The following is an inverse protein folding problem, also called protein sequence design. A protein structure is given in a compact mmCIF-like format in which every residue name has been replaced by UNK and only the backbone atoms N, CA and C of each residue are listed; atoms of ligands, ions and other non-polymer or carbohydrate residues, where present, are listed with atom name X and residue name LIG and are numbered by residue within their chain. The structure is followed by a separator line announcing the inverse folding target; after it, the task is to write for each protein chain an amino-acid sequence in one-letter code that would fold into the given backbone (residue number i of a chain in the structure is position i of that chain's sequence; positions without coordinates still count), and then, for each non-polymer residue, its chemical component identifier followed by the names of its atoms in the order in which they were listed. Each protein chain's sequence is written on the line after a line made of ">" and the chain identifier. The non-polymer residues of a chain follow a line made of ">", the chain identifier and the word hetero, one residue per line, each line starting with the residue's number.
data_IF_685577922502
#
_entry.id   IF_685577922502
#
_cell.length_a   1.000
_cell.length_b   1.000
_cell.length_c   1.000
_cell.angle_alpha   90.00
_cell.angle_beta   90.00
_cell.angle_gamma   90.00
#
_symmetry.space_group_name_H-M   'P 1'
#
loop_
_entity.id
_entity.type
_entity.pdbx_description
1 polymer ?
#
# COMPACT_ATOMS: atom_id res chain seq x y z
N UNK A 1 0.77 -6.98 -3.57
CA UNK A 1 1.23 -7.75 -4.91
C UNK A 1 0.62 -7.98 -5.70
N UNK A 2 1.14 -7.45 -7.38
CA UNK A 2 0.10 -7.52 -8.55
C UNK A 2 0.44 -9.24 -9.17
N UNK A 3 -0.81 -9.28 -9.45
CA UNK A 3 -0.36 -10.77 -10.41
C UNK A 3 -1.24 -10.98 -11.64
N UNK A 4 -0.21 -11.50 -12.76
CA UNK A 4 -0.56 -10.81 -14.34
C UNK A 4 -0.52 -12.11 -14.91
N UNK A 5 -0.35 -12.42 -15.75
CA UNK A 5 -0.52 -13.30 -17.68
C UNK A 5 0.29 -12.43 -17.89
N UNK A 6 1.57 -14.01 -18.90
CA UNK A 6 2.11 -13.24 -19.80
C UNK A 6 1.61 -12.27 -21.07
N UNK A 7 -0.02 -12.36 -21.61
CA UNK A 7 -0.62 -11.90 -22.21
C UNK A 7 -0.82 -10.75 -22.38
N UNK A 8 -0.94 -9.72 -23.09
CA UNK A 8 -0.89 -8.10 -23.45
C UNK A 8 -2.26 -7.90 -22.58
N UNK A 9 -3.40 -8.27 -22.75
CA UNK A 9 -4.39 -7.98 -22.38
C UNK A 9 -4.04 -7.59 -20.62
N UNK A 10 -4.05 -9.40 -20.10
CA UNK A 10 -3.97 -8.77 -18.58
C UNK A 10 -2.51 -8.02 -18.15
N UNK A 11 -1.17 -7.92 -19.24
CA UNK A 11 -0.49 -6.63 -18.91
C UNK A 11 -1.04 -5.08 -18.96
N UNK A 12 -2.29 -5.20 -19.47
CA UNK A 12 -2.85 -3.77 -19.76
C UNK A 12 -3.69 -3.62 -18.47
N UNK A 13 -4.42 -4.86 -17.87
CA UNK A 13 -5.14 -4.88 -16.49
C UNK A 13 -4.30 -4.11 -15.44
N UNK A 14 -3.06 -5.34 -15.14
CA UNK A 14 -2.00 -5.12 -13.96
C UNK A 14 -1.64 -4.00 -14.44
N UNK A 15 -1.38 -3.62 -15.32
CA UNK A 15 -0.66 -1.78 -15.11
C UNK A 15 -1.80 -0.75 -14.95
N UNK A 16 -2.85 -0.60 -15.35
CA UNK A 16 -3.99 -0.02 -14.86
C UNK A 16 -4.20 0.03 -13.29
N UNK A 17 -4.52 -1.37 -12.38
CA UNK A 17 -4.21 -1.70 -11.12
C UNK A 17 -2.90 -1.26 -10.47
N UNK A 18 -1.91 -1.27 -11.27
CA UNK A 18 -0.46 -0.85 -10.24
C UNK A 18 -0.84 0.92 -10.48
N UNK A 19 -1.19 1.25 -11.26
CA UNK A 19 -1.46 2.65 -11.29
C UNK A 19 -2.57 3.08 -10.44
N UNK A 20 -3.14 2.90 -9.90
CA UNK A 20 -4.41 2.65 -8.88
C UNK A 20 -3.65 2.93 -7.89
N UNK A 21 -3.34 1.36 -7.48
CA UNK A 21 -2.15 1.52 -6.40
C UNK A 21 -1.73 2.39 -5.98
N UNK A 22 -0.99 2.97 -6.66
CA UNK A 22 0.23 3.68 -6.68
C UNK A 22 -0.40 5.39 -6.10
N UNK A 23 -1.60 5.84 -6.73
CA UNK A 23 -2.40 6.68 -6.50
C UNK A 23 -2.73 6.62 -5.19
N UNK A 24 -3.50 5.89 -4.62
CA UNK A 24 -3.81 5.92 -3.03
C UNK A 24 -2.64 5.48 -2.35
N UNK A 25 -1.40 5.38 -2.56
CA UNK A 25 0.10 5.07 -2.12
C UNK A 25 0.21 3.53 -1.51
N UNK A 26 -0.54 2.83 -1.99
CA UNK A 26 -0.43 1.56 -1.48
C UNK A 26 0.50 0.72 -1.91
N UNK A 27 1.89 -0.07 -0.58
CA UNK A 27 2.57 -0.19 -1.20
C UNK A 27 2.71 -1.61 -2.45
N UNK A 28 3.74 -1.53 -2.98
CA UNK A 28 3.50 -2.60 -4.65
C UNK A 28 4.69 -3.35 -4.20
N UNK A 29 4.83 -4.46 -3.58
CA UNK A 29 6.06 -5.30 -2.72
C UNK A 29 6.46 -5.96 -4.10
N UNK A 30 5.91 -5.89 -5.21
CA UNK A 30 6.36 -6.86 -6.34
C UNK A 30 5.11 -7.22 -7.42
N UNK A 31 5.54 -7.75 -8.70
CA UNK A 31 4.46 -8.19 -9.62
C UNK A 31 5.49 -10.13 -9.64
N UNK A 32 4.17 -10.52 -9.82
CA UNK A 32 4.34 -12.35 -10.34
C UNK A 32 3.36 -12.50 -11.10
N UNK A 33 4.15 -13.15 -12.45
CA UNK A 33 3.95 -13.60 -13.25
C UNK A 33 3.02 -15.15 -13.64
N UNK A 34 2.09 -15.24 -13.15
CA UNK A 34 1.44 -16.47 -13.49
C UNK A 34 0.73 -17.19 -14.95
N UNK A 35 0.68 -18.59 -14.72
CA UNK A 35 0.27 -19.25 -15.55
C UNK A 35 1.79 -19.37 -16.69
N UNK A 36 3.19 -19.21 -16.33
CA UNK A 36 4.48 -18.80 -17.34
C UNK A 36 4.85 -20.58 -17.33
N UNK A 37 4.68 -21.04 -18.92
CA UNK A 37 5.10 -21.77 -19.34
C UNK A 37 3.74 -22.90 -18.56
N UNK A 38 4.32 -23.97 -18.94
CA UNK A 38 3.42 -25.32 -18.71
C UNK A 38 4.30 -26.43 -18.52
N UNK A 39 4.04 -27.23 -17.54
CA UNK A 39 4.70 -28.18 -16.53
C UNK A 39 4.54 -29.73 -17.16
N UNK A 40 4.99 -30.00 -17.86
CA UNK A 40 4.52 -31.33 -17.91
C UNK A 40 4.74 -32.50 -17.08
N UNK A 41 3.94 -32.99 -16.60
CA UNK A 41 3.44 -34.48 -15.64
C UNK A 41 4.13 -35.29 -15.38
N UNK A 42 4.65 -35.98 -16.92
CA UNK A 42 5.69 -36.89 -17.28
C UNK A 42 7.03 -36.64 -16.74
N UNK A 43 7.53 -35.91 -17.43
CA UNK A 43 8.56 -35.53 -17.59
C UNK A 43 9.73 -34.03 -16.96
N UNK A 44 8.57 -33.24 -15.97
CA UNK A 44 8.68 -32.12 -15.20
C UNK A 44 9.12 -31.04 -16.46
N UNK A 45 9.30 -31.18 -17.28
CA UNK A 45 10.23 -29.97 -18.39
C UNK A 45 9.00 -29.01 -18.43
N UNK A 46 9.59 -27.73 -18.61
CA UNK A 46 8.73 -26.93 -18.86
C UNK A 46 8.51 -26.33 -20.32
N UNK A 47 7.11 -26.04 -20.98
CA UNK A 47 7.06 -25.73 -22.12
C UNK A 47 6.12 -24.53 -22.28
N UNK A 48 7.00 -23.68 -23.50
CA UNK A 48 5.94 -22.19 -23.43
C UNK A 48 4.77 -23.09 -24.33
N UNK A 49 3.45 -22.78 -23.98
CA UNK A 49 2.17 -22.95 -24.48
C UNK A 49 1.89 -21.53 -24.43
N UNK A 50 2.19 -20.40 -24.08
CA UNK A 50 2.55 -18.96 -24.11
C UNK A 50 3.27 -18.37 -24.55
N UNK A 51 3.46 -17.21 -25.13
CA UNK A 51 4.62 -16.04 -24.68
C UNK A 51 5.18 -16.03 -23.23
N UNK A 52 6.59 -15.62 -22.88
CA UNK A 52 6.74 -15.29 -21.45
C UNK A 52 7.19 -13.87 -20.87
N UNK A 53 7.65 -13.61 -19.98
CA UNK A 53 8.44 -12.40 -19.60
C UNK A 53 7.79 -11.36 -19.69
N UNK A 54 6.09 -10.84 -19.94
CA UNK A 54 5.39 -10.18 -19.81
C UNK A 54 5.48 -9.43 -18.74
N UNK A 55 5.81 -10.07 -17.65
CA UNK A 55 5.49 -9.78 -16.25
C UNK A 55 7.07 -8.98 -15.64
N UNK A 56 7.50 -9.73 -16.08
CA UNK A 56 9.18 -8.79 -16.12
C UNK A 56 9.43 -8.11 -16.78
N UNK A 57 8.72 -7.96 -18.15
CA UNK A 57 9.28 -6.47 -18.68
C UNK A 57 7.83 -5.24 -18.25
N UNK A 58 6.91 -5.82 -17.98
CA UNK A 58 5.93 -4.72 -17.21
C UNK A 58 6.90 -4.44 -15.77
N UNK A 59 7.69 -5.15 -15.04
CA UNK A 59 8.70 -4.30 -14.05
C UNK A 59 9.75 -3.69 -14.54
N UNK A 60 10.40 -4.02 -15.39
CA UNK A 60 11.05 -2.83 -16.08
C UNK A 60 10.20 -1.71 -16.25
N UNK A 61 9.54 -1.89 -16.82
CA UNK A 61 8.84 -0.23 -17.09
C UNK A 61 7.46 0.19 -15.93
N UNK A 62 7.62 -0.11 -14.57
CA UNK A 62 7.24 0.38 -13.99
C UNK A 62 8.33 0.74 -12.56
N UNK A 63 9.20 0.13 -12.67
CA UNK A 63 9.95 0.10 -11.36
C UNK A 63 9.68 -1.19 -10.34
N UNK A 64 8.56 -1.44 -10.67
CA UNK A 64 8.30 -2.66 -9.09
C UNK A 64 8.55 -3.87 -9.42
N UNK A 65 9.41 -4.45 -8.51
CA UNK A 65 10.30 -5.88 -8.64
C UNK A 65 9.25 -6.96 -8.83
N UNK A 66 10.11 -7.69 -9.77
CA UNK A 66 9.96 -8.91 -10.55
C UNK A 66 10.23 -10.14 -9.17
N UNK A 67 8.91 -10.85 -8.81
CA UNK A 67 9.13 -11.69 -7.74
C UNK A 67 9.34 -12.99 -8.42
N UNK A 68 8.93 -13.23 -9.57
CA UNK A 68 8.89 -14.21 -10.02
C UNK A 68 8.12 -15.01 -10.84
N UNK A 69 7.78 -16.31 -11.79
CA UNK A 69 6.43 -16.91 -12.47
C UNK A 69 6.14 -18.04 -11.47
N UNK A 70 5.25 -18.14 -12.05
CA UNK A 70 4.09 -19.89 -11.19
C UNK A 70 4.33 -20.41 -13.21
N UNK A 71 4.36 -21.91 -13.09
CA UNK A 71 3.89 -22.55 -14.21
C UNK A 71 2.77 -22.92 -14.49
N UNK A 72 1.99 -23.57 -15.50
CA UNK A 72 0.53 -23.79 -15.35
C UNK A 72 1.13 -25.35 -14.90
N UNK A 73 0.13 -25.87 -13.84
CA UNK A 73 0.41 -27.37 -13.67
C UNK A 73 -0.97 -27.71 -13.49
N UNK A 74 -1.52 -28.98 -13.66
CA UNK A 74 -2.56 -29.12 -13.45
C UNK A 74 -2.94 -29.81 -11.95
N UNK A 75 -1.91 -30.62 -11.01
CA UNK A 75 -2.24 -30.52 -9.85
C UNK A 75 -2.20 -29.18 -8.94
N UNK A 76 -2.12 -28.29 -9.30
CA UNK A 76 -2.39 -26.87 -8.76
C UNK A 76 -3.95 -26.79 -9.41
N UNK A 77 -4.49 -27.70 -10.03
CA UNK A 77 -6.15 -27.02 -10.24
C UNK A 77 -6.79 -27.89 -9.73
N UNK A 78 -6.36 -29.61 -9.44
CA UNK A 78 -6.71 -30.60 -9.16
C UNK A 78 -6.68 -30.47 -7.29
N UNK A 79 -5.77 -29.90 -6.64
CA UNK A 79 -5.47 -29.59 -5.53
C UNK A 79 -6.24 -28.31 -4.98
N UNK A 80 -6.41 -27.06 -5.98
CA UNK A 80 -7.69 -25.92 -5.45
C UNK A 80 -8.95 -26.70 -5.40
N UNK A 81 -9.52 -27.80 -6.49
CA UNK A 81 -10.39 -28.09 -6.11
C UNK A 81 -10.82 -28.90 -5.12
N UNK A 82 -10.18 -29.56 -5.05
CA UNK A 82 -9.85 -30.96 -3.97
C UNK A 82 -9.78 -30.07 -2.34
N UNK A 83 -9.18 -28.46 -2.21
CA UNK A 83 -8.91 -28.35 -0.98
C UNK A 83 -7.61 -28.54 -0.75
N UNK A 84 -6.33 -29.14 -1.09
CA UNK A 84 -5.15 -29.74 -1.07
C UNK A 84 -4.41 -28.98 -1.48
N UNK A 85 -3.35 -27.92 -1.41
CA UNK A 85 -2.85 -27.28 -2.03
C UNK A 85 -1.37 -27.93 -2.26
N UNK A 86 -0.95 -27.76 -3.53
CA UNK A 86 -0.03 -28.49 -4.25
C UNK A 86 1.61 -28.50 -3.43
N UNK A 87 1.20 -27.41 -2.27
CA UNK A 87 2.57 -27.02 -1.94
C UNK A 87 2.83 -28.27 -0.66
N UNK A 88 1.88 -29.07 0.38
CA UNK A 88 1.42 -30.19 0.72
C UNK A 88 1.34 -31.02 0.56
N UNK A 89 0.50 -31.28 -1.05
CA UNK A 89 0.21 -32.88 -1.54
C UNK A 89 1.35 -33.49 -2.74
N UNK A 90 2.33 -31.94 -3.28
CA UNK A 90 3.25 -32.50 -4.09
C UNK A 90 4.58 -31.41 -3.76
N UNK A 91 5.35 -31.42 -2.49
CA UNK A 91 6.11 -30.37 -1.84
C UNK A 91 7.26 -29.82 -3.56
N UNK A 92 7.54 -31.42 -4.19
CA UNK A 92 8.99 -31.47 -4.41
C UNK A 92 8.46 -31.10 -6.29
N UNK A 93 7.39 -30.96 -6.66
CA UNK A 93 7.12 -30.39 -8.13
C UNK A 93 7.79 -29.10 -7.83
N UNK A 94 7.62 -28.98 -9.66
CA UNK A 94 8.40 -27.32 -9.76
C UNK A 94 7.35 -26.08 -9.71
N UNK A 95 5.87 -26.38 -9.82
CA UNK A 95 5.13 -25.05 -9.30
C UNK A 95 5.36 -25.13 -7.64
N UNK A 96 5.40 -25.98 -6.91
CA UNK A 96 6.12 -25.84 -5.34
C UNK A 96 6.69 -25.22 -4.80
N UNK A 97 7.72 -25.41 -5.85
CA UNK A 97 9.32 -24.86 -5.86
C UNK A 97 9.37 -23.25 -5.51
N UNK A 98 8.19 -23.01 -7.10
CA UNK A 98 8.37 -21.88 -7.35
C UNK A 98 7.15 -20.81 -6.13
N UNK A 99 6.19 -21.00 -5.70
CA UNK A 99 5.27 -20.89 -4.57
C UNK A 99 6.15 -20.51 -3.31
N UNK A 100 7.27 -21.65 -3.32
CA UNK A 100 8.35 -21.42 -1.64
C UNK A 100 9.07 -20.76 -1.91
N UNK A 101 9.66 -20.53 -3.48
CA UNK A 101 10.89 -18.85 -3.80
C UNK A 101 9.99 -17.89 -3.94
N UNK A 102 8.95 -17.71 -4.20
CA UNK A 102 7.77 -16.65 -3.74
C UNK A 102 7.86 -15.97 -2.46
N UNK A 103 7.39 -16.92 -1.68
CA UNK A 103 6.97 -16.65 -0.51
C UNK A 103 8.24 -16.26 0.18
N UNK A 104 9.16 -17.11 -0.02
CA UNK A 104 10.69 -15.99 0.54
C UNK A 104 11.27 -15.06 0.61
N UNK A 105 11.30 -14.49 -1.01
CA UNK A 105 11.29 -13.48 -1.41
C UNK A 105 10.35 -12.47 -0.98
N UNK A 106 9.54 -12.67 -0.56
CA UNK A 106 8.51 -11.84 -0.15
C UNK A 106 8.27 -11.31 1.72
N UNK A 107 8.85 -12.67 2.25
CA UNK A 107 9.11 -12.33 3.05
C UNK A 107 10.17 -11.59 3.64
N UNK A 108 11.25 -11.55 2.77
CA UNK A 108 12.25 -10.84 2.57
C UNK A 108 12.45 -9.96 2.38
N UNK A 109 11.32 -9.09 1.72
CA UNK A 109 10.80 -7.76 1.01
C UNK A 109 10.12 -7.09 2.51
N UNK A 110 9.26 -8.05 3.08
CA UNK A 110 8.49 -7.58 4.17
C UNK A 110 9.17 -7.60 5.44
N UNK A 111 10.05 -7.73 5.69
CA UNK A 111 11.04 -7.67 6.82
C UNK A 111 12.21 -6.75 6.70
N UNK A 112 12.15 -6.01 5.29
CA UNK A 112 12.86 -4.87 4.88
C UNK A 112 11.65 -3.65 4.81
N UNK A 113 10.58 -4.14 5.52
CA UNK A 113 10.16 -2.95 5.25
C UNK A 113 9.61 -2.46 6.72
N UNK A 114 10.05 -0.99 6.87
CA UNK A 114 9.78 -0.86 8.79
C UNK A 114 8.65 -0.60 9.16
N UNK A 115 8.24 -1.74 9.26
CA UNK A 115 7.08 -2.05 10.36
C UNK A 115 6.57 -0.94 11.33
N UNK A 116 5.62 -0.04 11.63
CA UNK A 116 5.05 1.06 12.42
C UNK A 116 5.23 0.30 13.70
N UNK A 117 5.63 1.21 14.58
CA UNK A 117 5.67 0.85 16.03
C UNK A 117 4.36 0.93 16.54
N UNK A 118 3.44 1.27 15.75
CA UNK A 118 1.72 1.83 16.23
C UNK A 118 1.02 0.39 15.94
N UNK A 119 0.70 -0.01 16.99
CA UNK A 119 -0.76 -1.25 16.76
C UNK A 119 -1.63 -0.45 16.02
N UNK A 120 -2.43 -1.72 14.99
CA UNK A 120 -3.55 -1.59 14.67
C UNK A 120 -4.61 -0.61 15.72
N UNK A 121 -5.27 0.35 15.03
CA UNK A 121 -5.70 1.49 15.75
C UNK A 121 -7.29 1.57 15.20
N UNK A 122 -8.17 2.03 15.90
CA UNK A 122 -9.31 3.04 15.69
C UNK A 122 -10.64 3.40 16.24
N UNK A 123 -9.50 4.92 16.09
CA UNK A 123 -9.62 5.88 16.86
C UNK A 123 -10.98 6.86 16.48
N UNK A 124 -11.33 7.48 17.80
CA UNK A 124 -13.17 7.95 18.10
C UNK A 124 -12.27 9.43 17.39
N UNK A 125 -12.42 10.81 17.27
CA UNK A 125 -11.94 11.67 17.14
C UNK A 125 -12.73 13.11 18.32
N UNK A 126 -13.77 13.04 18.23
CA UNK A 126 -14.44 13.18 19.83
C UNK A 126 -14.67 13.18 20.73
N UNK A 127 -14.35 11.37 20.93
CA UNK A 127 -14.51 11.15 22.43
C UNK A 127 -12.72 10.70 23.08
N UNK A 128 -12.07 11.21 21.94
CA UNK A 128 -10.26 10.35 21.93
C UNK A 128 -10.45 8.78 22.34
N UNK A 129 -11.47 7.88 21.86
CA UNK A 129 -11.62 7.04 22.66
C UNK A 129 -10.70 5.92 21.46
N UNK A 130 -9.73 5.36 21.83
CA UNK A 130 -8.78 4.30 20.81
C UNK A 130 -8.07 4.88 20.18
N UNK A 131 -7.64 6.04 20.74
CA UNK A 131 -6.18 6.92 20.31
C UNK A 131 -4.75 6.08 20.37
N UNK A 132 -4.13 6.08 19.52
CA UNK A 132 -2.75 5.52 19.63
C UNK A 132 -2.03 5.96 19.97
N UNK A 133 -0.86 5.14 20.93
CA UNK A 133 0.14 5.32 21.54
C UNK A 133 0.84 7.00 21.13
N UNK A 134 1.07 7.69 22.32
CA UNK A 134 2.67 9.01 21.83
C UNK A 134 4.08 8.58 21.91
N UNK A 135 4.80 7.61 21.74
CA UNK A 135 5.73 6.90 21.80
C UNK A 135 7.52 8.10 21.97
N UNK A 136 7.84 9.17 22.63
CA UNK A 136 8.81 9.61 22.21
C UNK A 136 10.21 8.94 22.21
N UNK A 137 9.96 7.93 23.49
CA UNK A 137 11.39 6.98 23.69
C UNK A 137 11.17 6.30 22.14
N UNK A 138 10.97 6.31 21.12
CA UNK A 138 10.84 5.16 19.83
C UNK A 138 11.71 6.24 18.98
N UNK A 139 11.60 7.45 18.77
CA UNK A 139 12.35 8.71 18.32
C UNK A 139 14.01 8.01 18.41
N UNK A 140 14.41 8.66 16.90
CA UNK A 140 15.83 8.41 17.36
C UNK A 140 16.49 8.81 15.85
N UNK A 141 17.76 9.77 15.85
CA UNK A 141 17.95 10.71 15.03
C UNK A 141 18.23 10.23 13.40
N UNK A 142 18.70 8.25 13.15
CA UNK A 142 18.43 7.78 11.89
C UNK A 142 17.52 6.89 12.07
N UNK A 143 16.20 7.48 12.56
CA UNK A 143 15.07 6.84 12.31
C UNK A 143 14.32 6.57 10.99
N UNK A 144 13.51 6.28 10.31
CA UNK A 144 12.39 6.36 9.13
C UNK A 144 11.68 7.94 9.49
N UNK A 145 12.09 7.97 8.37
CA UNK A 145 10.90 9.56 7.98
C UNK A 145 9.72 9.68 7.75
N UNK A 146 9.15 8.57 7.29
CA UNK A 146 7.64 7.79 6.96
C UNK A 146 7.37 6.87 8.03
N UNK A 147 7.32 6.38 8.77
CA UNK A 147 7.48 5.92 10.06
C UNK A 147 6.74 6.11 11.25
N UNK A 148 5.46 6.33 11.21
CA UNK A 148 4.77 7.26 12.80
C UNK A 148 4.98 6.72 13.81
N UNK A 149 5.05 6.74 14.58
CA UNK A 149 5.55 6.69 16.38
C UNK A 149 4.84 6.98 17.31
N UNK A 150 3.96 7.81 17.11
CA UNK A 150 2.71 8.69 17.44
C UNK A 150 1.58 9.20 16.94
N UNK A 151 0.31 8.98 16.91
CA UNK A 151 -0.69 10.24 16.81
C UNK A 151 -1.46 10.81 17.71
N UNK A 152 -1.83 12.34 17.88
CA UNK A 152 -2.38 12.17 18.78
C UNK A 152 -3.38 13.38 18.37
N UNK A 153 -4.69 14.08 18.65
CA UNK A 153 -5.00 15.41 19.03
C UNK A 153 -4.74 15.91 19.88
N UNK A 154 -3.62 17.51 19.59
CA UNK A 154 -3.50 18.31 19.98
C UNK A 154 -4.54 19.58 20.74
N UNK A 155 -5.86 19.45 19.11
CA UNK A 155 -6.69 20.11 19.80
C UNK A 155 -7.87 19.70 19.13
N UNK A 156 -8.90 20.43 18.72
CA UNK A 156 -10.48 19.89 17.95
C UNK A 156 -9.53 20.04 16.71
N UNK A 157 -9.14 20.80 16.36
CA UNK A 157 -8.66 20.64 14.68
C UNK A 157 -7.11 20.54 14.46
N UNK A 158 -6.41 19.60 15.34
CA UNK A 158 -5.37 19.78 14.77
C UNK A 158 -4.71 18.42 15.39
N UNK A 159 -4.47 17.65 14.49
CA UNK A 159 -3.28 16.48 14.35
C UNK A 159 -2.18 16.21 14.37
N UNK A 160 -1.33 15.53 15.68
CA UNK A 160 -0.04 15.60 15.73
C UNK A 160 0.47 14.38 15.21
N UNK A 161 1.59 14.41 14.38
CA UNK A 161 1.84 12.94 13.70
C UNK A 161 3.61 13.08 14.16
N UNK A 162 3.94 12.24 15.31
CA UNK A 162 5.66 11.48 16.26
C UNK A 162 6.42 11.01 15.05
N UNK A 163 7.27 10.87 14.22
CA UNK A 163 7.88 9.91 13.28
C UNK A 163 8.98 9.24 14.04
N UNK A 164 9.84 8.70 13.17
CA UNK A 164 10.36 8.04 13.81
C UNK A 164 11.92 8.54 14.10
N UNK A 165 12.06 9.28 12.78
CA UNK A 165 13.20 10.54 12.56
C UNK A 165 13.10 11.38 14.02
N UNK A 166 12.32 11.60 14.72
CA UNK A 166 12.28 12.52 15.67
C UNK A 166 11.43 14.05 14.86
N UNK A 167 10.93 13.98 13.86
CA UNK A 167 10.12 15.17 13.53
C UNK A 167 9.00 14.67 14.30
N UNK A 168 8.14 16.32 14.43
CA UNK A 168 7.02 16.35 14.45
C UNK A 168 5.58 17.26 13.41
N UNK A 169 5.00 16.35 12.89
CA UNK A 169 3.89 17.42 11.99
C UNK A 169 3.07 17.51 12.60
N UNK A 170 2.24 18.68 12.54
CA UNK A 170 1.28 19.14 13.00
C UNK A 170 0.38 19.52 11.83
N UNK A 171 -1.10 19.38 11.63
CA UNK A 171 -1.73 19.66 10.37
C UNK A 171 -3.24 20.06 11.00
N UNK A 172 -3.76 20.98 10.21
CA UNK A 172 -5.08 21.37 10.38
C UNK A 172 -5.86 20.57 10.27
N UNK A 173 -6.90 20.14 10.20
CA UNK A 173 -7.55 18.92 9.61
C UNK A 173 -8.40 19.41 8.65
N UNK A 174 -8.85 20.59 8.25
CA UNK A 174 -8.93 20.65 7.27
C UNK A 174 -8.08 20.83 5.99
N UNK A 175 -6.88 21.14 6.25
CA UNK A 175 -6.02 21.34 5.14
C UNK A 175 -5.88 19.91 4.67
N UNK A 176 -5.65 18.87 6.05
CA UNK A 176 -5.59 17.08 5.42
C UNK A 176 -7.13 16.80 4.54
N UNK A 177 -8.29 17.66 4.90
CA UNK A 177 -9.49 17.06 3.85
C UNK A 177 -8.83 17.89 3.26
N UNK A 178 -8.91 19.18 2.55
CA UNK A 178 -8.12 19.47 1.48
C UNK A 178 -7.14 18.82 0.73
N UNK A 179 -6.15 18.32 1.66
CA UNK A 179 -5.51 17.75 0.80
C UNK A 179 -5.23 16.06 0.43
N UNK A 180 -6.82 15.59 0.41
CA UNK A 180 -7.34 14.11 0.35
C UNK A 180 -7.04 13.18 -1.07
N UNK A 181 -6.22 12.44 -1.58
CA UNK A 181 -5.46 12.21 -2.60
C UNK A 181 -6.55 10.27 -3.01
N UNK A 182 -7.47 10.38 -2.34
CA UNK A 182 -8.88 9.34 -2.51
C UNK A 182 -8.87 9.17 -4.09
N UNK A 183 -9.38 8.09 -4.58
CA UNK A 183 -9.97 7.94 -5.31
C UNK A 183 -11.47 8.83 -5.98
N UNK A 184 -12.27 9.46 -5.06
CA UNK A 184 -13.41 10.36 -4.65
C UNK A 184 -13.02 11.57 -4.88
N UNK A 185 -11.76 12.07 -4.56
CA UNK A 185 -11.02 13.63 -4.76
C UNK A 185 -10.26 13.94 -5.78
N UNK A 186 -9.59 12.87 -6.74
CA UNK A 186 -8.74 13.16 -7.55
C UNK A 186 -8.58 11.83 -8.50
N UNK A 187 -8.76 12.64 -10.17
CA UNK A 187 -9.48 11.80 -11.35
C UNK A 187 -8.15 10.68 -11.70
N UNK A 188 -8.84 9.44 -12.15
CA UNK A 188 -8.13 8.66 -12.09
C UNK A 188 -6.96 8.46 -13.22
N UNK A 189 -6.37 9.16 -14.16
CA UNK A 189 -5.79 9.25 -15.40
C UNK A 189 -4.53 10.41 -15.05
N UNK A 190 -5.21 11.61 -14.77
CA UNK A 190 -4.71 13.13 -14.68
C UNK A 190 -4.05 13.34 -13.64
N UNK A 191 -4.63 13.07 -12.87
CA UNK A 191 -4.33 13.76 -11.14
C UNK A 191 -4.78 15.01 -10.54
N UNK A 192 -5.75 15.23 -11.45
CA UNK A 192 -6.43 15.99 -11.47
C UNK A 192 -7.51 16.70 -10.07
N UNK A 193 -7.27 17.10 -9.83
CA UNK A 193 -8.20 17.64 -8.24
C UNK A 193 -9.78 17.34 -8.89
N UNK A 194 -10.28 16.90 -8.17
CA UNK A 194 -12.27 16.46 -8.29
C UNK A 194 -12.83 17.43 -7.32
N UNK A 195 -11.85 17.36 -6.39
CA UNK A 195 -12.14 18.09 -4.80
C UNK A 195 -12.57 19.78 -5.13
N UNK A 196 -13.82 20.02 -4.80
CA UNK A 196 -14.07 21.77 -4.52
C UNK A 196 -13.65 21.80 -3.65
N UNK A 197 -12.29 22.77 -3.68
CA UNK A 197 -12.29 23.48 -1.81
C UNK A 197 -13.43 23.81 -1.49
N UNK A 198 -14.30 24.74 -2.18
CA UNK A 198 -15.29 25.65 -1.44
C UNK A 198 -16.58 24.85 -1.02
N UNK A 199 -16.32 23.40 -1.38
CA UNK A 199 -17.61 22.38 -0.92
C UNK A 199 -17.23 21.82 0.68
N UNK A 200 -15.82 22.25 0.79
CA UNK A 200 -15.11 21.70 2.26
C UNK A 200 -15.69 22.43 3.25
N UNK A 201 -16.71 22.45 4.00
CA UNK A 201 -16.47 23.33 5.19
C UNK A 201 -15.61 23.55 6.07
N UNK A 202 -15.76 24.72 7.19
CA UNK A 202 -15.25 25.31 7.55
C UNK A 202 -14.54 24.48 8.96
N UNK A 203 -15.49 23.74 9.28
CA UNK A 203 -15.78 23.11 10.42
C UNK A 203 -15.81 21.42 10.12
N UNK A 204 -15.02 21.25 8.96
CA UNK A 204 -14.91 19.98 8.70
C UNK A 204 -13.91 19.13 9.94
N UNK A 205 -14.36 18.38 10.63
CA UNK A 205 -13.24 17.58 11.27
C UNK A 205 -13.55 15.97 11.17
N UNK A 206 -12.54 15.25 11.44
CA UNK A 206 -12.68 14.07 11.70
C UNK A 206 -13.94 13.41 12.28
N UNK A 207 -14.28 12.25 12.12
CA UNK A 207 -15.40 11.37 12.81
C UNK A 207 -14.45 10.30 13.14
N UNK A 208 -13.38 9.45 12.82
CA UNK A 208 -13.15 8.39 12.78
C UNK A 208 -11.53 8.48 12.11
N UNK A 209 -10.44 8.19 13.10
CA UNK A 209 -9.15 7.47 11.97
C UNK A 209 -8.41 6.58 12.34
N UNK A 210 -8.09 5.69 11.30
CA UNK A 210 -7.82 4.34 11.57
C UNK A 210 -6.59 3.70 10.98
N UNK A 211 -5.83 2.76 11.15
CA UNK A 211 -5.07 2.40 10.63
C UNK A 211 -4.90 1.42 9.46
N UNK A 212 -4.68 1.69 8.30
CA UNK A 212 -4.81 1.17 6.66
C UNK A 212 -3.31 0.42 6.83
N UNK A 213 -3.28 -0.68 7.31
CA UNK A 213 -1.97 -1.82 7.34
C UNK A 213 -1.07 -0.79 8.02
N UNK A 214 0.51 -1.05 7.41
CA UNK A 214 1.53 -0.46 8.28
C UNK A 214 2.27 1.19 7.37
N UNK A 215 0.94 1.45 6.11
CA UNK A 215 1.54 2.22 5.93
C UNK A 215 0.40 3.27 5.20
N UNK A 216 -0.76 3.75 6.08
CA UNK A 216 -1.76 4.77 5.49
C UNK A 216 -2.28 4.70 7.41
N UNK A 217 -3.13 5.99 7.29
CA UNK A 217 -4.62 6.15 8.21
C UNK A 217 -5.76 6.65 6.48
N UNK A 218 -6.44 5.90 7.10
CA UNK A 218 -7.81 6.30 6.87
C UNK A 218 -8.40 7.36 7.44
N UNK A 219 -9.30 8.59 7.06
CA UNK A 219 -10.20 9.30 7.86
C UNK A 219 -11.75 9.20 7.46
N UNK A 220 -12.48 8.95 8.74
CA UNK A 220 -14.20 9.61 7.65
C UNK A 220 -14.34 11.21 8.32
N UNK A 221 -14.56 11.58 7.87
CA UNK A 221 -15.12 13.01 7.54
C UNK A 221 -16.52 13.37 7.89
N UNK A 222 -17.07 14.18 9.10
CA UNK A 222 -18.30 15.05 9.05
C UNK A 222 -18.81 15.33 7.99
N UNK A 223 -18.50 15.79 6.94
CA UNK A 223 -18.97 16.35 5.71
C UNK A 223 -19.07 14.81 4.69
N UNK A 224 -19.66 13.76 5.57
CA UNK A 224 -20.30 12.38 5.13
C UNK A 224 -19.05 11.87 3.67
N UNK A 225 -17.56 12.56 3.75
CA UNK A 225 -16.62 11.72 3.30
C UNK A 225 -15.91 10.80 3.78
N UNK A 226 -15.68 9.57 3.78
CA UNK A 226 -15.70 8.26 4.53
C UNK A 226 -14.13 7.31 3.19
N UNK A 227 -13.66 8.21 2.28
CA UNK A 227 -13.02 7.33 1.80
C UNK A 227 -11.71 7.87 2.02
N UNK A 228 -11.27 8.72 3.08
CA UNK A 228 -10.22 9.77 3.02
C UNK A 228 -8.69 8.57 3.20
N UNK A 229 -7.97 8.71 2.46
CA UNK A 229 -6.93 7.74 2.63
C UNK A 229 -5.56 8.40 2.85
N UNK A 230 -4.65 8.49 3.86
CA UNK A 230 -3.26 9.38 3.65
C UNK A 230 -2.47 8.18 3.98
N UNK A 231 -1.05 8.02 3.18
CA UNK A 231 -0.13 7.50 3.37
C UNK A 231 0.58 7.81 4.10
N UNK A 232 2.33 7.46 5.22
CA UNK A 232 2.54 8.44 5.48
C UNK A 232 3.76 9.12 5.26
N UNK A 233 3.78 8.28 3.80
CA UNK A 233 4.59 9.40 3.30
C UNK A 233 4.31 10.55 2.68
N UNK A 234 2.75 10.44 2.26
CA UNK A 234 2.12 11.35 1.69
C UNK A 234 1.81 13.04 2.88
N UNK A 235 1.91 12.50 3.60
CA UNK A 235 1.72 13.07 5.61
C UNK A 235 2.94 13.83 5.42
N UNK A 236 4.43 13.08 5.63
CA UNK A 236 5.74 13.47 5.71
C UNK A 236 5.78 14.63 4.58
N UNK A 237 5.43 14.47 3.54
CA UNK A 237 5.80 14.98 2.17
C UNK A 237 4.62 16.53 2.44
N UNK A 238 3.13 16.70 3.50
CA UNK A 238 2.78 17.31 3.67
C UNK A 238 3.11 18.41 4.45
N UNK A 239 3.49 17.73 5.10
CA UNK A 239 4.19 18.57 6.17
C UNK A 239 5.80 19.60 6.54
N UNK A 240 6.36 18.88 5.35
CA UNK A 240 7.77 19.80 4.45
C UNK A 240 7.02 20.76 3.83
N UNK A 241 5.71 20.49 2.87
CA UNK A 241 5.08 21.57 2.17
C UNK A 241 4.60 23.07 2.93
N UNK A 242 3.62 22.46 4.04
CA UNK A 242 3.54 23.48 5.14
C UNK A 242 4.66 24.27 5.58
N UNK A 243 5.54 23.25 6.11
CA UNK A 243 6.21 24.13 6.60
C UNK A 243 7.39 25.04 5.90
N UNK A 244 7.39 24.76 4.66
CA UNK A 244 8.18 25.46 3.50
C UNK A 244 7.09 26.96 3.42
N UNK A 245 5.69 27.13 3.13
CA UNK A 245 5.05 28.02 3.00
C UNK A 245 5.07 28.96 4.15
N UNK A 246 5.11 28.29 5.66
CA UNK A 246 5.66 29.56 6.34
C UNK A 246 6.80 30.05 6.95
N UNK A 247 7.72 29.52 6.12
CA UNK A 247 8.90 30.25 6.15
C UNK A 247 9.05 31.50 5.34
N UNK A 248 8.82 31.20 3.97
CA UNK A 248 8.21 31.96 3.18
C UNK A 248 7.57 33.07 3.31
N UNK A 249 6.60 33.00 4.12
CA UNK A 249 5.61 34.25 4.54
C UNK A 249 6.12 35.01 5.74
N UNK A 250 7.41 34.74 6.30
CA UNK A 250 8.17 35.47 7.56
C UNK A 250 9.05 36.68 6.83
#
# INVERSE_FOLDING_TARGET
>A
VIVTTPQDVSLKIARRGLRMFERVHVPILGIIENMSGFTCAHCGEITDVFRRGGGERMSQQTGVPFLGSIPLDADIVTGGDDGKPIVVTNPGSVASRAYAALAAQLAEHLNRTPSSVLKPFVWKWDTNEGAPDWVESGSRSAGNRATPIGLRQNDLRTLAVLWEDGHCDHFDVRDLRLACRCALCIEEMSGRPLLDPKKVRADVSPQKISSVGNYAVGIDWNDGHNSGLYSFDHLRSLGERIAAVAVDDV
#
